data_IF_143264443337
#
_entry.id   IF_143264443337
#
_cell.length_a   1.000
_cell.length_b   1.000
_cell.length_c   1.000
_cell.angle_alpha   90.00
_cell.angle_beta   90.00
_cell.angle_gamma   90.00
#
_symmetry.space_group_name_H-M   'P 1'
#
loop_
_entity.id
_entity.type
_entity.pdbx_description
1 polymer ?
#
# COMPACT_ATOMS: atom_id res chain seq x y z
N UNK A 1 -3.89 4.67 0.09
CA UNK A 1 -3.08 5.72 1.81
C UNK A 1 -3.97 7.00 1.77
N UNK A 2 -4.05 7.58 0.20
CA UNK A 2 -4.62 9.12 0.24
C UNK A 2 -5.89 8.94 1.24
N UNK A 3 -6.64 7.98 0.28
CA UNK A 3 -7.99 7.98 1.00
C UNK A 3 -8.23 7.15 2.59
N UNK A 4 -7.45 6.68 2.52
CA UNK A 4 -7.24 5.97 3.67
C UNK A 4 -7.21 7.32 4.97
N UNK A 5 -6.40 7.72 5.10
CA UNK A 5 -5.72 9.06 5.34
C UNK A 5 -6.97 10.32 5.75
N UNK A 6 -8.14 10.68 4.53
CA UNK A 6 -8.66 11.28 4.74
C UNK A 6 -10.21 10.56 5.25
N UNK A 7 -10.58 9.52 4.86
CA UNK A 7 -11.51 8.35 5.64
C UNK A 7 -11.83 8.57 7.41
N UNK A 8 -10.18 8.33 7.92
CA UNK A 8 -9.64 7.81 8.88
C UNK A 8 -9.73 9.37 9.70
N UNK A 9 -9.50 10.41 9.21
CA UNK A 9 -9.92 11.54 9.75
C UNK A 9 -11.27 12.13 9.68
N UNK A 10 -11.87 11.80 9.23
CA UNK A 10 -12.99 11.65 9.18
C UNK A 10 -14.11 10.48 10.04
N UNK A 11 -13.41 9.95 11.26
CA UNK A 11 -13.48 9.14 11.60
C UNK A 11 -14.53 7.67 11.05
N UNK A 12 -14.23 7.18 9.96
CA UNK A 12 -14.45 5.59 9.91
C UNK A 12 -13.72 5.17 10.11
N UNK A 13 -14.49 3.72 10.26
CA UNK A 13 -13.07 2.55 10.11
C UNK A 13 -13.20 2.35 8.93
N UNK A 14 -11.57 2.46 8.63
CA UNK A 14 -11.39 2.34 7.30
C UNK A 14 -9.36 1.33 7.56
N UNK A 15 -9.45 0.33 6.86
CA UNK A 15 -8.02 -0.13 5.96
C UNK A 15 -8.21 0.13 4.91
N UNK A 16 -6.76 -0.61 4.50
CA UNK A 16 -6.26 -0.35 2.90
C UNK A 16 -5.26 -0.81 2.66
N UNK A 17 -4.98 -1.68 1.63
CA UNK A 17 -4.69 -2.73 0.60
C UNK A 17 -3.95 -2.53 -0.07
N UNK A 18 -2.72 -3.37 -0.49
CA UNK A 18 -2.47 -3.17 -1.70
C UNK A 18 -2.69 -4.49 -2.27
N UNK A 19 -2.60 -4.92 -3.49
CA UNK A 19 -2.99 -6.30 -4.53
C UNK A 19 -1.73 -7.12 -4.94
N UNK A 20 -0.70 -6.15 -5.55
CA UNK A 20 0.25 -6.94 -5.81
C UNK A 20 1.22 -7.53 -5.19
N UNK A 21 2.66 -8.36 -5.24
CA UNK A 21 2.80 -9.46 -4.57
C UNK A 21 4.38 -8.56 -3.61
N UNK A 22 4.45 -7.44 -3.93
CA UNK A 22 5.48 -6.42 -3.10
C UNK A 22 4.92 -5.25 -3.50
N UNK A 23 5.72 -4.43 -2.73
CA UNK A 23 5.50 -2.77 -3.10
C UNK A 23 6.43 -2.39 -4.00
N UNK A 24 6.01 -1.59 -5.19
CA UNK A 24 7.11 -0.92 -5.68
C UNK A 24 7.23 0.51 -5.97
N UNK A 25 8.09 1.09 -5.63
CA UNK A 25 8.39 2.73 -5.53
C UNK A 25 9.07 2.91 -6.79
N UNK A 26 9.40 4.72 -6.77
CA UNK A 26 9.99 4.84 -8.31
C UNK A 26 11.66 4.61 -7.71
N UNK A 27 12.57 4.28 -8.87
CA UNK A 27 13.74 3.87 -8.95
C UNK A 27 14.41 4.68 -9.67
N UNK A 28 16.02 4.61 -9.95
CA UNK A 28 16.15 5.66 -11.03
C UNK A 28 15.96 5.17 -12.23
N UNK A 29 15.41 4.20 -12.91
CA UNK A 29 14.95 4.15 -14.27
C UNK A 29 13.69 3.14 -13.68
N UNK A 30 12.50 3.32 -14.91
CA UNK A 30 11.65 1.99 -15.09
C UNK A 30 11.40 0.81 -14.85
N UNK A 31 12.72 0.02 -15.38
CA UNK A 31 13.25 -1.01 -15.16
C UNK A 31 13.98 -1.02 -13.90
N UNK A 32 14.32 -0.17 -12.71
CA UNK A 32 15.19 -0.34 -11.71
C UNK A 32 14.20 0.29 -10.79
N UNK A 33 13.14 -0.35 -10.44
CA UNK A 33 12.33 -0.05 -9.25
C UNK A 33 12.84 -0.11 -7.88
N UNK A 34 12.32 0.61 -6.90
CA UNK A 34 12.62 0.23 -5.48
C UNK A 34 11.52 -0.83 -5.00
N UNK A 35 12.38 -2.43 -4.54
CA UNK A 35 11.04 -3.36 -3.99
C UNK A 35 11.50 -3.47 -3.03
N UNK A 36 9.78 -3.91 -2.23
CA UNK A 36 9.92 -4.02 -0.37
C UNK A 36 9.03 -4.68 -0.59
N UNK A 37 8.83 -5.95 0.65
CA UNK A 37 7.89 -6.56 0.99
C UNK A 37 7.01 -6.20 1.97
N UNK A 38 5.55 -6.36 1.45
CA UNK A 38 4.67 -6.31 2.40
C UNK A 38 5.05 -6.52 4.00
N UNK A 39 4.54 -5.34 4.75
CA UNK A 39 5.23 -5.46 6.69
C UNK A 39 6.45 -4.74 6.18
N UNK A 40 7.45 -4.16 5.80
CA UNK A 40 8.37 -3.49 5.76
C UNK A 40 7.74 -2.09 6.58
N UNK A 41 8.17 -1.73 7.57
CA UNK A 41 7.94 -0.33 8.20
C UNK A 41 8.18 0.61 6.90
N UNK A 42 7.55 1.95 6.79
CA UNK A 42 7.43 2.95 6.29
C UNK A 42 8.84 3.96 6.20
N UNK A 43 9.32 3.67 7.78
CA UNK A 43 10.21 4.82 8.17
C UNK A 43 11.65 4.03 7.85
N UNK A 44 11.48 2.60 7.50
CA UNK A 44 12.87 1.76 6.99
C UNK A 44 12.59 1.89 5.24
N UNK A 45 11.98 2.08 5.21
CA UNK A 45 11.82 2.76 3.33
C UNK A 45 11.99 4.31 3.46
N UNK A 46 11.52 4.98 4.31
CA UNK A 46 12.17 6.10 4.03
C UNK A 46 13.98 5.97 4.14
N UNK A 47 14.42 5.46 5.40
CA UNK A 47 15.48 5.59 5.12
C UNK A 47 16.60 5.02 4.02
N UNK A 48 15.99 4.28 3.48
CA UNK A 48 16.65 3.41 2.74
C UNK A 48 16.54 3.92 1.33
N UNK A 49 15.61 4.88 1.15
CA UNK A 49 15.36 5.40 -0.27
C UNK A 49 16.43 7.10 -0.17
N UNK A 50 15.91 7.66 1.30
CA UNK A 50 17.15 8.90 1.57
C UNK A 50 18.49 8.60 0.96
N UNK A 51 19.02 7.34 1.44
CA UNK A 51 20.32 7.04 1.76
C UNK A 51 21.11 6.46 0.01
N UNK A 52 19.93 6.29 -0.66
CA UNK A 52 20.29 5.50 -1.77
C UNK A 52 20.17 7.07 -2.50
N UNK A 53 19.22 7.50 -3.10
CA UNK A 53 19.45 9.04 -3.67
C UNK A 53 18.34 10.17 -3.55
N UNK A 54 18.80 10.51 -2.49
CA UNK A 54 17.70 11.79 -1.67
C UNK A 54 17.57 13.19 -3.40
N UNK A 55 18.41 13.07 -4.25
CA UNK A 55 17.46 14.08 -5.26
C UNK A 55 16.17 13.60 -6.20
N UNK A 56 16.43 12.28 -6.19
CA UNK A 56 15.55 11.76 -7.18
C UNK A 56 14.23 11.64 -5.92
N UNK A 57 14.27 11.23 -4.63
CA UNK A 57 13.35 11.60 -3.43
C UNK A 57 12.56 12.38 -3.67
N UNK A 58 13.33 13.59 -3.53
CA UNK A 58 13.07 15.04 -3.58
C UNK A 58 12.26 15.23 -4.93
N UNK A 59 12.62 15.04 -6.09
CA UNK A 59 12.22 15.67 -7.00
C UNK A 59 10.74 14.53 -7.34
N UNK A 60 10.82 13.21 -7.05
CA UNK A 60 9.17 12.75 -7.26
C UNK A 60 8.68 12.91 -5.84
N UNK A 61 9.03 13.31 -5.21
CA UNK A 61 8.51 13.46 -3.85
C UNK A 61 7.96 12.30 -2.87
N UNK A 62 8.76 11.22 -2.90
CA UNK A 62 8.31 9.95 -2.02
C UNK A 62 8.90 10.25 -1.17
N UNK A 63 9.45 10.97 -0.04
CA UNK A 63 9.86 11.21 1.16
C UNK A 63 8.88 11.50 1.99
N UNK A 64 8.17 12.62 1.56
CA UNK A 64 7.25 13.24 2.20
C UNK A 64 5.59 11.96 2.25
N UNK A 65 5.70 11.43 1.19
CA UNK A 65 4.52 10.40 0.54
C UNK A 65 4.88 9.22 1.85
N UNK A 66 5.58 9.02 2.32
CA UNK A 66 6.11 7.54 3.21
C UNK A 66 5.60 8.27 4.64
N UNK A 67 6.43 9.93 5.23
CA UNK A 67 6.26 10.29 6.40
C UNK A 67 4.25 10.12 6.48
N UNK A 68 3.97 10.91 5.84
CA UNK A 68 2.61 10.91 5.65
C UNK A 68 1.73 9.65 5.91
N UNK A 69 2.26 8.22 5.20
CA UNK A 69 1.92 7.02 4.79
C UNK A 69 2.43 6.46 6.34
N UNK A 70 3.53 6.55 6.89
CA UNK A 70 3.48 6.19 8.63
C UNK A 70 2.60 6.83 9.67
N UNK A 71 2.16 8.36 9.42
CA UNK A 71 1.10 8.90 10.16
C UNK A 71 -0.11 8.23 9.99
N UNK A 72 -0.29 7.43 9.01
CA UNK A 72 -1.40 6.66 9.00
C UNK A 72 -1.58 5.39 9.48
N UNK A 73 -0.55 4.11 9.22
CA UNK A 73 -0.44 3.13 9.81
C UNK A 73 1.35 2.77 9.63
N UNK A 74 2.00 1.50 10.77
CA UNK A 74 3.16 1.55 10.41
C UNK A 74 3.86 0.85 9.25
N UNK A 75 2.92 0.22 8.25
CA UNK A 75 3.82 -0.81 7.39
C UNK A 75 2.70 -1.29 6.35
N UNK A 76 2.90 -1.05 5.26
CA UNK A 76 1.87 -1.48 3.68
C UNK A 76 1.53 -3.08 3.95
N UNK A 77 0.28 -3.15 4.00
CA UNK A 77 -0.58 -4.60 4.29
C UNK A 77 -1.13 -5.10 2.72
N UNK A 78 -1.10 -6.31 2.52
CA UNK A 78 -1.59 -7.10 1.50
C UNK A 78 -2.65 -6.96 1.70
N UNK A 79 -3.84 -7.44 0.53
CA UNK A 79 -5.11 -7.47 0.24
C UNK A 79 -5.05 -9.23 0.96
N UNK A 80 -4.37 -10.00 -0.24
CA UNK A 80 -4.79 -11.53 0.25
C UNK A 80 -4.58 -11.85 1.47
N UNK A 81 -3.99 -11.06 2.65
CA UNK A 81 -3.48 -11.41 3.89
C UNK A 81 -4.11 -10.83 5.11
N UNK A 82 -5.43 -10.23 4.91
CA UNK A 82 -6.59 -9.38 5.28
C UNK A 82 -7.10 -9.60 6.61
N UNK A 83 -7.18 -10.72 6.55
CA UNK A 83 -8.20 -12.00 6.80
C UNK A 83 -8.26 -11.66 8.89
N UNK A 84 -6.77 -11.16 9.23
CA UNK A 84 -6.75 -10.73 10.49
C UNK A 84 -7.70 -9.47 11.18
N UNK A 85 -8.00 -8.79 10.16
CA UNK A 85 -8.89 -6.92 9.85
C UNK A 85 -10.26 -7.73 10.36
N UNK A 86 -10.43 -8.53 9.77
CA UNK A 86 -12.16 -9.07 9.74
C UNK A 86 -12.85 -8.68 8.50
N UNK A 87 -14.06 -8.86 8.23
CA UNK A 87 -14.78 -8.38 7.17
C UNK A 87 -15.01 -7.33 6.86
N UNK A 88 -15.23 -6.22 5.48
CA UNK A 88 -15.56 -5.28 5.03
C UNK A 88 -17.01 -5.49 4.41
N UNK A 89 -17.60 -4.11 4.91
CA UNK A 89 -19.10 -3.88 4.50
C UNK A 89 -18.58 -3.01 2.95
N UNK A 90 -17.88 -2.45 2.66
CA UNK A 90 -17.98 -1.61 1.35
C UNK A 90 -16.42 -1.78 1.14
N UNK A 91 -15.59 -2.00 -0.19
CA UNK A 91 -14.25 -1.73 -0.52
C UNK A 91 -14.49 -0.56 -2.05
N UNK A 92 -13.88 0.22 -1.15
CA UNK A 92 -13.48 0.82 -2.91
C UNK A 92 -12.03 0.60 -3.27
N UNK A 93 -12.32 0.52 -5.01
CA UNK A 93 -10.95 0.60 -5.83
C UNK A 93 -11.21 1.41 -6.88
N UNK A 94 -9.58 1.67 -7.05
CA UNK A 94 -9.40 3.14 -7.59
C UNK A 94 -9.12 2.40 -9.10
N UNK A 95 -8.81 1.18 -9.57
CA UNK A 95 -8.21 0.65 -10.81
C UNK A 95 -8.93 -0.80 -11.53
N UNK A 96 -9.28 -0.76 -12.61
CA UNK A 96 -10.13 -1.90 -13.26
C UNK A 96 -9.11 -3.39 -12.87
N UNK A 97 -7.97 -3.21 -12.87
CA UNK A 97 -7.29 -4.22 -13.22
C UNK A 97 -7.01 -4.98 -11.59
N UNK A 98 -6.68 -3.87 -10.71
CA UNK A 98 -7.11 -4.06 -9.04
C UNK A 98 -8.74 -4.99 -8.68
N UNK A 99 -9.30 -4.14 -9.15
CA UNK A 99 -11.03 -4.59 -9.30
C UNK A 99 -10.77 -6.41 -9.23
N UNK A 100 -9.96 -6.83 -10.59
CA UNK A 100 -9.90 -8.23 -10.86
C UNK A 100 -9.65 -9.45 -9.90
N UNK A 101 -8.42 -8.64 -9.27
CA UNK A 101 -7.34 -9.25 -8.44
C UNK A 101 -8.47 -9.88 -7.11
N UNK A 102 -8.94 -8.49 -6.65
CA UNK A 102 -9.49 -8.64 -5.94
C UNK A 102 -11.24 -9.58 -5.79
N UNK A 103 -11.71 -9.65 -7.18
CA UNK A 103 -12.93 -10.71 -7.17
C UNK A 103 -12.38 -11.37 -7.55
N UNK A 104 -11.01 -12.13 -8.20
CA UNK A 104 -10.48 -13.34 -8.28
C UNK A 104 -10.28 -14.05 -6.55
N UNK A 105 -9.66 -13.40 -5.87
CA UNK A 105 -9.37 -13.33 -4.99
C UNK A 105 -11.05 -13.82 -3.49
N UNK A 106 -11.92 -12.57 -3.81
CA UNK A 106 -13.45 -13.09 -3.03
C UNK A 106 -13.56 -14.51 -3.69
N UNK A 107 -13.78 -14.65 -4.99
CA UNK A 107 -14.71 -16.08 -5.26
C UNK A 107 -13.30 -17.09 -5.19
N UNK A 108 -12.57 -17.62 -4.48
CA UNK A 108 -12.03 -18.08 -4.25
C UNK A 108 -12.11 -18.39 -3.06
N UNK A 109 -12.31 -17.49 -1.81
CA UNK A 109 -12.65 -17.98 -0.73
C UNK A 109 -14.06 -18.36 -0.84
N UNK A 110 -14.94 -17.84 -1.54
CA UNK A 110 -16.35 -18.09 -1.41
C UNK A 110 -16.86 -19.98 -2.03
N UNK A 111 -15.48 -20.38 -2.69
CA UNK A 111 -15.31 -21.94 -3.47
C UNK A 111 -15.08 -22.88 -2.23
N UNK A 112 -14.12 -22.02 -1.27
CA UNK A 112 -13.58 -23.04 -0.33
C UNK A 112 -14.05 -22.96 0.97
N UNK A 113 -15.03 -22.42 1.63
CA UNK A 113 -16.19 -21.94 2.29
C UNK A 113 -17.62 -23.04 2.51
#
# INVERSE_FOLDING_TARGET
>A
MESHCLLKRKGFDVASYGTPQHVKLIGPSSRKPNVYDFGTPYNQMFDDLRRKDVKLCRRNGILPMLERNLGVKLTPQRWQDNAVDGPFDVLIIFEEKVSNLVLEDLHIETMFS
#
